data_IF_591237768840
#
_entry.id   IF_591237768840
#
_cell.length_a   1.000
_cell.length_b   1.000
_cell.length_c   1.000
_cell.angle_alpha   90.00
_cell.angle_beta   90.00
_cell.angle_gamma   90.00
#
_symmetry.space_group_name_H-M   'P 1'
#
loop_
_entity.id
_entity.type
_entity.pdbx_description
1 polymer ?
#
# COMPACT_ATOMS: atom_id res chain seq x y z
N UNK A 1 5.73 3.94 -34.71
CA UNK A 1 5.84 5.09 -33.40
C UNK A 1 4.66 5.10 -32.48
N UNK A 2 3.30 4.43 -32.47
CA UNK A 2 2.37 4.65 -31.45
C UNK A 2 2.69 3.48 -30.44
N UNK A 3 3.43 1.78 -31.30
CA UNK A 3 3.94 1.13 -30.08
C UNK A 3 4.53 1.47 -29.44
N UNK A 4 5.77 1.85 -29.44
CA UNK A 4 6.95 2.75 -28.85
C UNK A 4 6.39 3.39 -27.92
N UNK A 5 5.57 4.31 -27.94
CA UNK A 5 4.83 5.34 -27.12
C UNK A 5 4.44 4.62 -25.65
N UNK A 6 3.74 3.81 -25.96
CA UNK A 6 2.74 2.76 -25.46
C UNK A 6 3.53 2.19 -24.14
N UNK A 7 4.94 1.58 -24.93
CA UNK A 7 5.47 0.87 -24.17
C UNK A 7 6.59 1.42 -22.85
N UNK A 8 6.91 3.12 -23.61
CA UNK A 8 7.56 3.49 -22.86
C UNK A 8 6.83 4.12 -21.32
N UNK A 9 5.52 4.27 -21.75
CA UNK A 9 4.11 4.91 -20.84
C UNK A 9 3.97 3.37 -19.84
N UNK A 10 3.57 2.39 -20.18
CA UNK A 10 3.81 1.08 -19.48
C UNK A 10 5.10 1.21 -18.24
N UNK A 11 6.59 1.10 -19.25
CA UNK A 11 7.49 1.27 -18.03
C UNK A 11 7.77 2.54 -17.21
N UNK A 12 7.22 3.73 -17.70
CA UNK A 12 7.63 4.32 -16.64
C UNK A 12 6.43 4.73 -15.00
N UNK A 13 5.17 4.17 -16.06
CA UNK A 13 3.96 3.43 -15.05
C UNK A 13 4.21 2.81 -14.06
N UNK A 14 4.72 1.64 -14.39
CA UNK A 14 5.61 0.75 -13.23
C UNK A 14 6.53 1.02 -12.89
N UNK A 15 7.81 1.77 -13.29
CA UNK A 15 8.79 2.14 -11.70
C UNK A 15 8.09 3.57 -11.06
N UNK A 16 7.41 4.36 -11.45
CA UNK A 16 7.38 5.07 -10.74
C UNK A 16 6.14 4.81 -9.66
N UNK A 17 5.37 4.10 -10.24
CA UNK A 17 3.98 2.74 -8.97
C UNK A 17 5.08 2.42 -8.48
N UNK A 18 6.06 1.14 -8.79
CA UNK A 18 7.09 0.52 -7.48
C UNK A 18 7.92 1.95 -6.79
N UNK A 19 8.35 2.83 -7.14
CA UNK A 19 9.22 4.23 -6.12
C UNK A 19 8.05 4.82 -5.40
N UNK A 20 6.90 5.18 -5.87
CA UNK A 20 5.05 5.66 -4.77
C UNK A 20 5.11 4.46 -4.00
N UNK A 21 5.30 3.25 -4.12
CA UNK A 21 4.84 2.25 -3.11
C UNK A 21 6.21 2.01 -2.13
N UNK A 22 7.26 2.24 -2.38
CA UNK A 22 8.21 1.96 -1.67
C UNK A 22 8.59 3.61 -0.91
N UNK A 23 8.24 4.33 -1.35
CA UNK A 23 8.45 5.31 -0.16
C UNK A 23 7.36 5.70 0.36
N UNK A 24 6.03 5.83 0.23
CA UNK A 24 4.46 5.46 1.25
C UNK A 24 4.97 4.91 1.78
N UNK A 25 5.49 3.22 1.61
CA UNK A 25 5.58 2.15 2.37
C UNK A 25 6.42 3.07 3.89
N UNK A 26 7.92 3.08 3.15
CA UNK A 26 8.92 3.74 4.13
C UNK A 26 8.50 4.75 5.22
N UNK A 27 7.44 5.53 4.69
CA UNK A 27 7.09 6.46 5.61
C UNK A 27 5.81 6.16 6.59
N UNK A 28 5.09 5.50 5.84
CA UNK A 28 4.77 4.46 6.99
C UNK A 28 4.66 4.02 7.92
N UNK A 29 5.74 2.88 7.79
CA UNK A 29 6.62 2.22 8.34
C UNK A 29 7.18 3.00 9.64
N UNK A 30 7.81 3.89 9.12
CA UNK A 30 8.37 4.98 10.20
C UNK A 30 7.71 5.80 10.86
N UNK A 31 6.35 6.13 10.87
CA UNK A 31 5.48 6.53 11.59
C UNK A 31 4.87 5.46 12.49
N UNK A 32 4.79 4.80 12.12
CA UNK A 32 3.97 3.41 12.76
C UNK A 32 5.32 2.72 13.61
N UNK A 33 6.42 3.09 13.39
CA UNK A 33 7.35 2.55 14.67
C UNK A 33 7.57 3.83 15.78
N UNK A 34 6.93 5.11 15.53
CA UNK A 34 7.46 5.76 16.91
C UNK A 34 6.38 5.56 17.96
N UNK A 35 5.10 4.95 17.52
CA UNK A 35 4.20 4.54 19.09
C UNK A 35 4.87 3.33 19.65
N UNK A 36 5.13 2.13 18.58
CA UNK A 36 5.49 0.97 19.64
C UNK A 36 7.05 1.78 20.53
N UNK A 37 7.80 2.31 19.88
CA UNK A 37 9.50 2.67 20.74
C UNK A 37 8.89 3.78 22.09
N UNK A 38 7.80 4.61 21.51
CA UNK A 38 7.56 5.29 22.59
C UNK A 38 6.55 4.88 23.63
N UNK A 39 5.75 4.10 24.06
CA UNK A 39 5.15 3.23 24.62
C UNK A 39 5.67 2.00 25.46
N UNK A 40 6.54 1.77 24.94
CA UNK A 40 6.97 0.58 26.06
C UNK A 40 8.31 0.38 26.38
N UNK A 41 8.98 1.26 25.90
CA UNK A 41 11.05 0.94 26.20
C UNK A 41 11.23 -0.47 25.20
N UNK A 42 10.59 -1.29 24.93
CA UNK A 42 11.19 -2.35 24.34
C UNK A 42 12.24 -3.03 23.76
N UNK A 43 12.26 -4.29 24.16
CA UNK A 43 14.01 -4.91 24.04
C UNK A 43 13.78 -4.72 22.31
N UNK A 44 14.51 -4.61 20.98
CA UNK A 44 14.28 -4.47 20.01
C UNK A 44 14.04 -5.40 19.24
N UNK A 45 14.37 -6.75 19.93
CA UNK A 45 13.31 -7.60 18.98
C UNK A 45 12.37 -7.93 19.13
N UNK A 46 11.30 -7.36 20.18
CA UNK A 46 10.24 -7.22 20.42
C UNK A 46 9.35 -6.64 19.02
N UNK A 47 10.32 -5.23 18.86
CA UNK A 47 9.64 -4.47 17.86
C UNK A 47 10.08 -4.76 16.51
N UNK A 48 11.37 -5.59 16.32
CA UNK A 48 11.78 -5.86 15.35
C UNK A 48 10.18 -7.04 14.79
N UNK A 49 9.75 -7.79 15.85
CA UNK A 49 8.64 -9.20 15.74
C UNK A 49 7.46 -8.49 15.18
N UNK A 50 7.09 -7.15 16.16
CA UNK A 50 5.40 -6.08 15.63
C UNK A 50 5.62 -5.80 14.24
N UNK A 51 7.03 -4.96 13.91
CA UNK A 51 7.26 -4.78 12.75
C UNK A 51 6.87 -6.03 11.24
N UNK A 52 7.44 -7.02 11.39
CA UNK A 52 7.10 -8.01 10.74
C UNK A 52 5.35 -7.98 10.27
N UNK A 53 4.84 -8.00 11.66
CA UNK A 53 3.57 -8.21 11.43
C UNK A 53 2.45 -7.14 10.56
N UNK A 54 2.93 -5.96 10.97
CA UNK A 54 2.27 -4.32 10.36
C UNK A 54 2.79 -4.30 9.18
N UNK A 55 3.93 -4.64 8.69
CA UNK A 55 4.74 -4.55 7.21
C UNK A 55 3.39 -4.72 5.98
N UNK A 56 3.24 -5.90 6.48
CA UNK A 56 2.26 -6.67 5.37
C UNK A 56 0.52 -6.19 5.50
N UNK A 57 0.32 -5.33 6.59
CA UNK A 57 -0.66 -4.90 6.55
C UNK A 57 -0.62 -3.54 5.91
N UNK A 58 0.41 -3.07 6.37
CA UNK A 58 0.97 -1.01 5.89
C UNK A 58 0.60 -1.75 4.25
N UNK A 59 1.38 -2.73 3.71
CA UNK A 59 1.83 -3.00 2.65
C UNK A 59 0.38 -2.91 1.43
N UNK A 60 -0.49 -3.82 2.42
CA UNK A 60 -1.84 -4.16 1.64
C UNK A 60 -2.86 -2.53 1.41
N UNK A 61 -2.40 -1.89 2.10
CA UNK A 61 -3.20 -0.38 2.17
C UNK A 61 -2.66 0.74 1.45
N UNK A 62 -1.41 0.27 1.23
CA UNK A 62 -0.42 1.38 0.71
C UNK A 62 -0.28 0.99 -0.50
N UNK A 63 -0.73 -0.17 -1.37
CA UNK A 63 -0.33 -0.21 -2.61
C UNK A 63 -1.56 0.59 -3.70
N UNK A 64 -3.01 0.36 -3.52
CA UNK A 64 -3.38 1.41 -3.89
C UNK A 64 -3.15 2.53 -4.15
N UNK A 65 -2.82 3.24 -3.06
CA UNK A 65 -3.38 4.47 -2.81
C UNK A 65 -1.32 5.29 -4.09
N UNK A 66 -0.22 4.09 -3.83
CA UNK A 66 0.70 4.37 -4.36
C UNK A 66 0.26 4.30 -6.10
N UNK A 67 -0.44 3.22 -6.25
CA UNK A 67 -0.65 3.40 -7.89
C UNK A 67 -1.36 4.33 -8.55
N UNK A 68 -2.59 4.84 -7.17
CA UNK A 68 -3.52 5.89 -8.21
C UNK A 68 -2.19 7.24 -8.03
N UNK A 69 -1.62 7.64 -7.12
CA UNK A 69 -0.24 8.60 -6.95
C UNK A 69 0.51 8.97 -7.89
N UNK A 70 1.02 7.29 -8.12
CA UNK A 70 1.82 7.17 -9.66
C UNK A 70 1.33 7.03 -10.98
N UNK A 71 -0.07 6.90 -10.91
CA UNK A 71 -0.84 7.17 -12.29
C UNK A 71 -1.34 8.65 -12.35
N UNK A 72 -0.57 9.59 -11.51
CA UNK A 72 -1.45 10.65 -11.63
C UNK A 72 -0.14 11.68 -11.45
N UNK A 73 1.20 11.18 -11.47
CA UNK A 73 1.88 11.80 -11.66
C UNK A 73 2.31 11.50 -13.26
N UNK A 74 2.55 10.23 -13.89
CA UNK A 74 2.91 10.15 -14.76
C UNK A 74 1.97 10.12 -15.92
N UNK A 75 0.75 10.69 -15.64
CA UNK A 75 0.07 11.09 -16.81
C UNK A 75 0.23 12.59 -16.40
N UNK A 76 0.41 13.51 -15.97
CA UNK A 76 0.21 14.62 -15.41
C UNK A 76 1.49 14.98 -16.16
N UNK A 77 2.64 14.06 -16.02
CA UNK A 77 4.27 14.38 -16.84
C UNK A 77 3.94 14.68 -18.07
N UNK A 78 3.30 12.98 -19.16
CA UNK A 78 2.67 13.57 -20.34
C UNK A 78 2.01 14.30 -20.85
N UNK A 79 0.93 14.81 -20.19
CA UNK A 79 0.33 16.12 -20.09
C UNK A 79 1.36 17.12 -20.22
N UNK A 80 2.03 17.50 -19.54
CA UNK A 80 2.97 18.92 -19.40
C UNK A 80 3.81 18.85 -20.62
N UNK A 81 4.34 17.49 -20.80
CA UNK A 81 4.97 17.31 -22.09
C UNK A 81 4.16 17.80 -23.27
N UNK A 82 2.66 18.11 -23.37
CA UNK A 82 1.96 17.96 -24.51
C UNK A 82 1.54 16.79 -25.66
N UNK A 83 2.49 15.10 -24.92
CA UNK A 83 2.47 13.97 -26.02
C UNK A 83 1.13 13.69 -26.06
N UNK A 84 0.51 13.90 -24.54
CA UNK A 84 -1.00 13.36 -24.74
C UNK A 84 -1.77 14.25 -25.77
N UNK A 85 -1.51 15.36 -26.12
CA UNK A 85 -2.68 16.36 -27.08
C UNK A 85 -1.40 15.78 -28.34
N UNK A 86 0.06 16.19 -28.72
CA UNK A 86 -0.12 15.44 -29.85
C UNK A 86 -0.80 14.10 -30.43
N UNK A 87 -0.85 13.06 -29.48
CA UNK A 87 -1.31 11.59 -29.69
C UNK A 87 -2.81 11.84 -30.56
N UNK A 88 -3.33 12.66 -29.34
CA UNK A 88 -5.01 13.52 -30.25
C UNK A 88 -5.01 14.08 -31.11
N UNK A 89 -4.30 15.12 -31.55
CA UNK A 89 -4.14 15.49 -33.14
C UNK A 89 -4.16 14.85 -34.00
N UNK A 90 -2.95 13.34 -34.16
CA UNK A 90 -2.64 12.69 -34.96
C UNK A 90 -3.90 11.42 -35.02
N UNK A 91 -5.05 11.61 -33.96
CA UNK A 91 -6.41 10.59 -33.98
C UNK A 91 -6.14 9.59 -33.74
N UNK A 92 -5.66 9.55 -32.62
CA UNK A 92 -5.12 8.60 -31.66
C UNK A 92 -5.86 8.67 -30.49
N UNK A 93 -6.88 7.73 -30.65
CA UNK A 93 -8.16 7.47 -29.14
C UNK A 93 -7.82 7.64 -28.18
N UNK A 94 -8.14 8.73 -27.82
CA UNK A 94 -7.51 8.38 -25.99
C UNK A 94 -7.53 7.51 -24.56
N UNK A 95 -8.70 6.59 -25.05
CA UNK A 95 -8.80 5.08 -24.71
C UNK A 95 -7.39 4.32 -24.78
N UNK A 96 -6.91 4.38 -25.64
CA UNK A 96 -5.75 3.59 -26.18
C UNK A 96 -4.87 3.77 -24.91
N UNK A 97 -4.73 5.42 -24.98
CA UNK A 97 -3.04 5.99 -24.09
C UNK A 97 -4.02 5.59 -22.44
N UNK A 98 -5.04 5.14 -22.27
CA UNK A 98 -5.17 4.80 -20.77
C UNK A 98 -5.76 2.90 -20.34
N UNK A 99 -5.48 2.42 -21.69
CA UNK A 99 -5.37 0.77 -21.91
C UNK A 99 -4.31 0.79 -20.53
N UNK A 100 -3.08 1.25 -20.40
CA UNK A 100 -1.80 0.55 -19.52
C UNK A 100 -2.09 1.05 -18.34
N UNK A 101 -3.03 2.17 -17.76
CA UNK A 101 -2.99 2.36 -16.51
C UNK A 101 -4.32 1.44 -15.89
N UNK A 102 -5.28 0.69 -16.82
CA UNK A 102 -6.16 0.18 -16.50
C UNK A 102 -5.62 -1.42 -16.13
N UNK A 103 -4.44 -1.15 -17.05
CA UNK A 103 -4.04 -2.94 -16.84
C UNK A 103 -2.97 -2.80 -15.18
N UNK A 104 -2.32 -2.03 -15.12
CA UNK A 104 -2.00 -1.79 -13.87
C UNK A 104 -2.45 -1.48 -12.71
N UNK A 105 -3.78 -0.54 -12.67
CA UNK A 105 -5.39 -0.60 -11.93
C UNK A 105 -5.79 -2.11 -11.68
N UNK A 106 -5.68 -2.88 -12.96
CA UNK A 106 -6.20 -4.62 -12.66
C UNK A 106 -5.43 -5.35 -11.82
N UNK A 107 -4.20 -5.28 -11.98
CA UNK A 107 -2.97 -6.15 -11.39
C UNK A 107 -2.75 -5.41 -9.83
N UNK A 108 -3.13 -4.41 -9.62
CA UNK A 108 -2.91 -3.91 -8.38
C UNK A 108 -3.86 -4.36 -7.50
N UNK A 109 -5.31 -4.31 -8.44
CA UNK A 109 -6.42 -4.46 -7.27
C UNK A 109 -6.63 -6.47 -7.25
N UNK A 110 -6.24 -6.76 -8.22
CA UNK A 110 -5.53 -8.70 -8.41
C UNK A 110 -4.75 -8.59 -6.70
N UNK A 111 -3.80 -8.07 -6.86
CA UNK A 111 -2.43 -8.12 -5.81
C UNK A 111 -2.93 -7.52 -4.33
N UNK A 112 -3.72 -6.23 -4.30
CA UNK A 112 -4.66 -6.18 -3.37
C UNK A 112 -5.32 -7.30 -2.48
N UNK A 113 -6.16 -7.91 -3.18
CA UNK A 113 -7.00 -8.23 -2.96
C UNK A 113 -6.62 -9.34 -2.69
N UNK A 114 -5.70 -10.34 -3.54
CA UNK A 114 -4.88 -11.60 -2.72
C UNK A 114 -4.25 -11.06 -1.03
N UNK A 115 -3.75 -10.11 -1.21
CA UNK A 115 -2.95 -9.87 -0.05
C UNK A 115 -4.45 -9.50 1.50
N UNK A 116 -5.27 -8.58 0.96
CA UNK A 116 -6.29 -8.88 1.84
C UNK A 116 -7.33 -10.33 2.20
N UNK A 117 -7.81 -10.87 1.09
CA UNK A 117 -8.32 -11.60 0.81
C UNK A 117 -7.51 -13.55 1.65
N UNK A 118 -6.11 -13.48 1.40
CA UNK A 118 -5.40 -13.79 2.05
C UNK A 118 -4.78 -14.03 3.68
N UNK A 119 -4.38 -12.41 3.49
CA UNK A 119 -3.86 -12.17 4.64
C UNK A 119 -4.50 -11.58 5.62
N UNK A 120 -5.83 -10.96 5.34
CA UNK A 120 -6.87 -10.64 6.62
C UNK A 120 -7.85 -11.71 7.12
N UNK A 121 -7.59 -13.02 6.68
CA UNK A 121 -8.45 -14.12 7.02
C UNK A 121 -7.46 -14.60 8.35
N UNK A 122 -5.84 -14.70 8.23
CA UNK A 122 -4.95 -15.02 8.58
C UNK A 122 -5.07 -14.19 10.02
N UNK A 123 -5.23 -12.51 9.96
CA UNK A 123 -5.64 -11.86 10.93
C UNK A 123 -6.75 -11.42 11.67
N UNK A 124 -7.99 -11.46 10.69
CA UNK A 124 -9.18 -12.21 11.76
C UNK A 124 -9.29 -12.98 12.16
N UNK A 125 -8.78 -14.75 12.30
CA UNK A 125 -8.56 -15.91 12.77
C UNK A 125 -7.84 -15.52 13.90
N UNK A 126 -6.68 -14.92 13.55
CA UNK A 126 -5.91 -14.27 14.82
C UNK A 126 -6.32 -13.64 16.10
N UNK A 127 -7.49 -12.21 15.41
CA UNK A 127 -7.80 -11.72 16.03
C UNK A 127 -9.29 -12.94 17.16
N UNK A 128 -9.57 -13.59 16.59
CA UNK A 128 -10.59 -14.32 17.57
C UNK A 128 -9.84 -15.37 18.50
N UNK A 129 -8.45 -15.74 18.17
CA UNK A 129 -7.52 -15.88 19.54
C UNK A 129 -7.07 -14.93 20.16
N UNK A 130 -6.30 -14.23 19.35
CA UNK A 130 -6.27 -12.80 20.45
C UNK A 130 -7.32 -12.05 21.31
N UNK A 131 -8.42 -11.97 20.99
CA UNK A 131 -9.56 -11.73 21.47
C UNK A 131 -9.79 -12.58 23.06
N UNK A 132 -9.68 -13.81 22.44
CA UNK A 132 -9.72 -15.02 23.69
C UNK A 132 -8.56 -15.05 24.60
N UNK A 133 -7.87 -14.43 24.31
CA UNK A 133 -6.12 -14.39 25.51
C UNK A 133 -5.91 -12.60 25.97
N UNK A 134 -6.63 -11.83 25.14
CA UNK A 134 -6.29 -10.50 25.59
C UNK A 134 -8.02 -10.38 26.59
N UNK A 135 -8.86 -10.59 26.04
CA UNK A 135 -9.90 -10.67 27.16
C UNK A 135 -9.60 -11.04 28.39
N UNK A 136 -9.02 -12.26 28.63
CA UNK A 136 -8.48 -12.40 30.03
C UNK A 136 -7.76 -11.70 30.72
N UNK A 137 -6.51 -11.27 30.25
CA UNK A 137 -5.39 -10.16 30.52
C UNK A 137 -6.11 -8.83 31.35
N UNK A 138 -6.93 -8.21 30.03
CA UNK A 138 -7.75 -7.37 31.06
C UNK A 138 -8.83 -7.21 31.45
N UNK A 139 -9.28 -8.49 31.76
CA UNK A 139 -10.06 -8.86 32.82
C UNK A 139 -9.61 -8.56 34.52
N UNK A 140 -8.10 -9.36 34.29
CA UNK A 140 -7.10 -9.38 35.33
C UNK A 140 -6.37 -8.24 35.99
N UNK A 141 -6.60 -7.16 34.67
CA UNK A 141 -6.09 -6.04 34.78
C UNK A 141 -7.17 -4.99 35.71
N UNK A 142 -8.20 -4.85 35.13
CA UNK A 142 -9.17 -4.41 35.39
C UNK A 142 -9.65 -4.66 37.50
N UNK A 143 -9.39 -6.00 37.79
CA UNK A 143 -9.42 -6.43 39.01
C UNK A 143 -8.88 -5.80 40.15
N UNK A 144 -6.94 -6.01 39.62
CA UNK A 144 -6.42 -5.74 40.84
C UNK A 144 -5.70 -3.59 40.85
N UNK A 145 -6.43 -3.16 39.76
CA UNK A 145 -6.40 -1.54 40.17
C UNK A 145 -7.83 -0.88 41.00
N UNK A 146 -8.40 -2.04 41.46
CA UNK A 146 -9.84 -1.19 42.13
C UNK A 146 -9.71 -1.68 43.63
N UNK A 147 -8.46 -2.39 44.25
CA UNK A 147 -8.37 -2.47 45.42
C UNK A 147 -6.68 -1.65 45.91
N UNK A 148 -6.56 -0.58 45.57
CA UNK A 148 -5.86 0.45 46.86
C UNK A 148 -6.27 1.64 46.53
#
# INVERSE_FOLDING_TARGET
MIRTLKFHLAKYLIRDALLATLAITMVMTVLAFIEPLRKQGLSGIQALKFLGYVLPLMFSLTLPFSALFAATIVYGRFSQDNELLACRASGVCTLSLLRPAMWLGGVVTVVTLALGLYIAPNLLGLSERAAKNDLRQMAFYKLRKRQY
#
